data_IF_451190632308
#
_entry.id   IF_451190632308
#
_cell.length_a   1.000
_cell.length_b   1.000
_cell.length_c   1.000
_cell.angle_alpha   90.00
_cell.angle_beta   90.00
_cell.angle_gamma   90.00
#
_symmetry.space_group_name_H-M   'P 1'
#
loop_
_entity.id
_entity.type
_entity.pdbx_description
1 polymer ?
#
# COMPACT_ATOMS: atom_id res chain seq x y z
N UNK A 1 -27.03 54.38 7.72
CA UNK A 1 -26.17 53.85 6.65
C UNK A 1 -26.33 53.25 5.40
N UNK A 2 -26.47 54.11 4.09
CA UNK A 2 -26.87 54.07 2.96
C UNK A 2 -26.84 53.19 2.32
N UNK A 3 -28.37 52.47 1.30
CA UNK A 3 -28.66 51.58 0.62
C UNK A 3 -27.58 51.29 -0.39
N UNK A 4 -26.74 52.34 -1.01
CA UNK A 4 -25.75 52.62 -1.87
C UNK A 4 -25.04 51.95 -1.47
N UNK A 5 -24.60 51.26 -0.33
CA UNK A 5 -23.57 49.97 -0.04
C UNK A 5 -23.04 48.87 -0.19
N UNK A 6 -24.76 48.15 0.05
CA UNK A 6 -25.63 46.98 -0.32
C UNK A 6 -25.55 47.07 -1.53
N UNK A 7 -25.63 47.97 -2.72
CA UNK A 7 -25.61 47.73 -3.97
C UNK A 7 -24.07 47.46 -4.24
N UNK A 8 -23.15 48.05 -4.02
CA UNK A 8 -22.01 48.04 -4.31
C UNK A 8 -21.23 46.86 -4.10
N UNK A 9 -21.85 46.55 -2.66
CA UNK A 9 -20.88 44.53 -2.28
C UNK A 9 -21.99 43.72 -3.24
N UNK A 10 -22.68 44.01 -3.37
CA UNK A 10 -23.86 43.05 -4.47
C UNK A 10 -23.64 43.20 -5.88
N UNK A 11 -22.67 44.31 -6.70
CA UNK A 11 -22.70 44.83 -7.92
C UNK A 11 -20.75 44.02 -8.12
N UNK A 12 -20.05 44.24 -6.60
CA UNK A 12 -19.01 43.85 -7.09
C UNK A 12 -18.76 41.99 -6.34
N UNK A 13 -19.95 41.44 -6.16
CA UNK A 13 -19.85 40.16 -5.91
C UNK A 13 -20.61 39.34 -7.58
N UNK A 14 -21.17 40.43 -8.02
CA UNK A 14 -22.12 40.42 -9.18
C UNK A 14 -20.71 40.23 -10.68
N UNK A 15 -19.70 41.18 -10.83
CA UNK A 15 -18.55 41.21 -11.37
C UNK A 15 -17.52 40.69 -11.37
N UNK A 16 -17.37 39.41 -10.30
CA UNK A 16 -16.51 38.91 -9.96
C UNK A 16 -16.73 37.27 -10.35
N UNK A 17 -18.07 37.10 -11.06
CA UNK A 17 -18.62 36.09 -11.89
C UNK A 17 -18.43 36.09 -13.24
N UNK A 18 -17.37 35.42 -13.91
CA UNK A 18 -17.57 35.91 -15.84
C UNK A 18 -16.63 36.90 -16.38
N UNK A 19 -15.65 36.91 -16.44
CA UNK A 19 -15.22 36.00 -17.87
C UNK A 19 -13.54 35.98 -17.44
N UNK A 20 -12.82 34.92 -17.22
CA UNK A 20 -11.96 34.06 -17.64
C UNK A 20 -12.49 32.66 -17.87
N UNK A 21 -13.19 32.64 -19.40
CA UNK A 21 -13.53 31.72 -20.09
C UNK A 21 -11.97 30.90 -20.45
N UNK A 22 -11.96 29.55 -19.57
CA UNK A 22 -11.38 28.84 -19.95
C UNK A 22 -12.59 27.49 -19.78
N UNK A 23 -12.76 27.15 -20.77
CA UNK A 23 -13.93 25.89 -20.82
C UNK A 23 -13.71 24.76 -19.80
N UNK A 24 -14.21 25.04 -18.18
CA UNK A 24 -14.81 23.85 -17.38
C UNK A 24 -15.95 23.24 -18.04
N UNK A 25 -15.38 22.58 -19.01
CA UNK A 25 -15.77 21.19 -18.98
C UNK A 25 -15.55 20.51 -18.28
N UNK A 26 -16.54 19.70 -17.43
CA UNK A 26 -15.94 18.78 -16.00
C UNK A 26 -14.87 17.94 -16.24
N UNK A 27 -13.66 19.03 -16.48
CA UNK A 27 -12.60 17.93 -16.23
C UNK A 27 -12.06 16.62 -15.81
N UNK A 28 -12.55 15.91 -16.68
CA UNK A 28 -12.27 14.89 -15.93
C UNK A 28 -11.26 14.20 -15.69
N UNK A 29 -10.76 13.93 -14.54
CA UNK A 29 -9.40 13.60 -14.41
C UNK A 29 -8.78 12.74 -15.05
N UNK A 30 -7.81 13.14 -15.39
CA UNK A 30 -6.76 12.41 -16.53
C UNK A 30 -6.87 10.67 -15.86
N UNK A 31 -6.58 10.48 -14.66
CA UNK A 31 -6.35 9.37 -14.07
C UNK A 31 -7.99 8.36 -13.88
N UNK A 32 -8.61 8.99 -14.48
CA UNK A 32 -10.19 8.27 -14.11
C UNK A 32 -10.31 7.45 -15.58
N UNK A 33 -10.32 5.96 -15.28
CA UNK A 33 -10.16 4.95 -16.26
C UNK A 33 -10.04 3.50 -15.48
N UNK A 34 -10.19 2.44 -16.15
CA UNK A 34 -10.33 0.84 -15.79
C UNK A 34 -8.75 1.00 -15.80
N UNK A 35 -8.01 0.23 -15.14
CA UNK A 35 -6.46 -0.17 -15.43
C UNK A 35 -6.16 -1.66 -14.87
N UNK A 36 -5.73 -2.54 -15.68
CA UNK A 36 -5.35 -3.78 -15.36
C UNK A 36 -4.34 -3.74 -14.91
N UNK A 37 -3.61 -4.99 -14.18
CA UNK A 37 -2.47 -4.96 -13.76
C UNK A 37 -1.37 -4.92 -14.08
N UNK A 38 -0.22 -4.77 -14.34
CA UNK A 38 1.24 -4.57 -15.27
C UNK A 38 1.44 -6.20 -15.35
N UNK A 39 1.98 -6.15 -16.83
CA UNK A 39 2.55 -8.14 -17.00
C UNK A 39 3.61 -8.39 -16.34
N UNK A 40 3.58 -9.37 -15.77
CA UNK A 40 5.13 -9.92 -15.41
C UNK A 40 6.29 -10.31 -16.40
N UNK A 41 7.06 -9.73 -16.02
CA UNK A 41 8.41 -9.62 -17.20
C UNK A 41 9.77 -10.03 -15.98
N UNK A 42 10.43 -11.02 -16.77
CA UNK A 42 11.75 -11.11 -16.31
C UNK A 42 13.01 -11.03 -17.45
N UNK A 43 14.08 -10.62 -16.69
CA UNK A 43 14.99 -10.94 -17.66
C UNK A 43 16.40 -11.51 -16.72
N UNK A 44 17.70 -12.09 -17.53
CA UNK A 44 18.73 -12.44 -16.34
C UNK A 44 18.97 -11.11 -15.64
N UNK A 45 20.09 -11.23 -14.72
CA UNK A 45 20.72 -9.82 -13.84
C UNK A 45 21.91 -10.18 -13.32
N UNK A 46 22.99 -9.41 -13.72
CA UNK A 46 24.29 -9.74 -13.06
C UNK A 46 24.18 -9.04 -11.70
N UNK A 47 24.47 -10.20 -10.94
CA UNK A 47 24.29 -10.06 -9.37
C UNK A 47 26.17 -9.23 -9.35
N UNK A 48 27.20 -10.64 -9.32
CA UNK A 48 28.20 -9.68 -9.78
C UNK A 48 29.01 -10.32 -11.05
N UNK A 49 30.04 -9.76 -10.99
CA UNK A 49 30.72 -10.11 -12.34
C UNK A 49 30.99 -11.44 -12.72
N UNK A 50 30.70 -12.43 -11.94
CA UNK A 50 31.04 -13.74 -11.55
C UNK A 50 29.52 -14.89 -11.67
N UNK A 51 28.30 -14.26 -10.90
CA UNK A 51 27.14 -14.58 -10.79
C UNK A 51 25.90 -13.85 -11.59
N UNK A 52 25.07 -14.62 -11.94
CA UNK A 52 23.63 -14.56 -12.70
C UNK A 52 22.39 -14.73 -11.34
N UNK A 53 22.24 -14.25 -11.75
CA UNK A 53 20.68 -14.48 -11.11
C UNK A 53 19.47 -14.04 -12.19
N UNK A 54 18.88 -15.62 -12.44
CA UNK A 54 17.84 -16.21 -13.33
C UNK A 54 16.69 -15.60 -13.40
N UNK A 55 15.98 -15.35 -14.13
CA UNK A 55 14.10 -14.90 -14.35
C UNK A 55 14.36 -13.64 -13.43
N UNK A 56 15.04 -12.60 -13.17
CA UNK A 56 14.60 -11.57 -12.50
C UNK A 56 13.71 -10.73 -12.85
N UNK A 57 12.28 -10.04 -11.60
CA UNK A 57 11.51 -9.25 -11.94
C UNK A 57 11.91 -8.21 -12.87
N UNK A 58 11.62 -7.77 -13.24
CA UNK A 58 11.29 -6.64 -13.86
C UNK A 58 10.50 -5.55 -13.39
N UNK A 59 9.46 -6.36 -14.53
CA UNK A 59 7.61 -5.39 -14.38
C UNK A 59 7.01 -6.74 -13.51
N UNK A 60 5.63 -6.02 -13.13
CA UNK A 60 4.97 -6.80 -12.03
C UNK A 60 3.60 -5.66 -11.53
N UNK A 61 3.00 -6.89 -10.96
CA UNK A 61 1.73 -5.78 -11.04
C UNK A 61 2.00 -4.98 -9.63
N UNK A 62 3.00 -5.60 -8.66
CA UNK A 62 3.21 -4.96 -7.70
C UNK A 62 4.72 -3.85 -7.89
N UNK A 63 4.44 -2.78 -7.70
CA UNK A 63 5.34 -1.29 -8.41
C UNK A 63 6.46 -1.78 -7.00
N UNK A 64 7.91 -1.35 -7.17
CA UNK A 64 9.27 -1.29 -6.57
C UNK A 64 10.51 -0.39 -6.93
N UNK A 65 10.60 0.51 -6.16
CA UNK A 65 11.64 1.35 -6.43
C UNK A 65 12.22 1.01 -5.42
N UNK A 66 13.41 1.24 -5.18
CA UNK A 66 14.47 1.09 -4.39
C UNK A 66 15.65 1.68 -4.63
N UNK A 67 16.10 2.70 -4.08
CA UNK A 67 17.65 3.54 -4.01
C UNK A 67 18.01 3.42 -2.81
N UNK A 68 19.64 3.45 -2.58
CA UNK A 68 20.47 3.11 -1.22
C UNK A 68 21.48 3.59 -1.49
N UNK A 69 22.76 3.89 -0.72
CA UNK A 69 23.70 3.87 -0.46
C UNK A 69 24.70 2.69 0.27
N UNK A 70 25.95 2.86 -0.55
CA UNK A 70 26.80 1.59 -0.24
C UNK A 70 26.53 0.15 -1.32
N UNK A 71 27.78 -0.93 -1.05
CA UNK A 71 27.84 -1.68 -1.93
C UNK A 71 27.35 -2.94 -1.65
N UNK A 72 26.52 -3.04 -0.50
CA UNK A 72 25.51 -4.52 -0.37
C UNK A 72 24.17 -4.39 -1.43
N UNK A 73 24.09 -5.43 -2.23
CA UNK A 73 23.36 -5.53 -3.55
C UNK A 73 21.77 -5.90 -2.82
N UNK A 74 21.83 -6.35 -1.87
CA UNK A 74 20.72 -7.11 -1.01
C UNK A 74 19.22 -6.63 -0.91
N UNK A 75 18.89 -4.95 -0.80
CA UNK A 75 18.01 -4.18 -1.65
C UNK A 75 17.58 -4.70 -2.74
N UNK A 76 18.42 -4.39 -3.94
CA UNK A 76 17.60 -5.09 -5.05
C UNK A 76 17.07 -6.31 -5.03
N UNK A 77 17.80 -7.44 -4.46
CA UNK A 77 16.97 -8.55 -3.94
C UNK A 77 15.69 -8.50 -3.69
N UNK A 78 15.57 -7.59 -2.47
CA UNK A 78 14.48 -7.32 -1.91
C UNK A 78 13.34 -7.22 -2.83
N UNK A 79 13.81 -5.75 -3.59
CA UNK A 79 12.75 -5.30 -4.68
C UNK A 79 12.90 -6.50 -5.80
N UNK A 80 13.16 -7.29 -5.66
CA UNK A 80 12.90 -8.05 -6.83
C UNK A 80 11.84 -9.11 -6.36
N UNK A 81 12.39 -9.48 -4.95
CA UNK A 81 11.49 -10.57 -4.45
C UNK A 81 10.01 -10.04 -4.33
N UNK A 82 10.09 -8.80 -3.89
CA UNK A 82 8.00 -7.91 -3.83
C UNK A 82 7.56 -8.14 -4.82
N UNK A 83 8.76 -7.63 -5.90
CA UNK A 83 7.57 -8.06 -7.52
C UNK A 83 7.78 -9.43 -8.21
N UNK A 84 8.16 -10.40 -7.28
CA UNK A 84 7.70 -11.56 -7.78
C UNK A 84 6.91 -12.03 -6.62
N UNK A 85 6.58 -11.73 -5.42
CA UNK A 85 5.47 -11.95 -4.59
C UNK A 85 4.03 -11.17 -4.98
N UNK A 86 4.12 -10.10 -5.38
CA UNK A 86 2.98 -9.13 -5.44
C UNK A 86 2.51 -9.65 -7.15
N UNK A 87 3.53 -10.03 -7.86
CA UNK A 87 3.60 -10.42 -9.38
C UNK A 87 3.17 -12.12 -9.58
N UNK A 88 3.19 -12.94 -8.55
CA UNK A 88 2.73 -14.24 -8.11
C UNK A 88 1.18 -14.11 -7.61
N UNK A 89 0.99 -13.03 -6.68
CA UNK A 89 -0.33 -12.76 -5.72
C UNK A 89 -1.30 -12.13 -6.29
N UNK A 90 -1.03 -11.03 -6.69
CA UNK A 90 -2.17 -9.79 -7.21
C UNK A 90 -2.85 -10.23 -8.48
N UNK A 91 -2.11 -10.91 -9.46
CA UNK A 91 -3.09 -11.40 -10.40
C UNK A 91 -3.93 -12.73 -10.30
N UNK A 92 -3.88 -13.19 -9.31
CA UNK A 92 -4.80 -14.35 -9.02
C UNK A 92 -6.03 -14.01 -8.38
N UNK A 93 -6.03 -12.88 -8.10
CA UNK A 93 -7.49 -12.02 -6.99
C UNK A 93 -7.60 -10.75 -7.69
N UNK A 94 -6.74 -9.78 -8.16
CA UNK A 94 -7.03 -8.54 -9.03
C UNK A 94 -6.83 -9.05 -9.97
N UNK A 95 -8.30 -8.53 -10.94
CA UNK A 95 -8.49 -8.51 -12.43
C UNK A 95 -7.73 -7.02 -12.85
N UNK A 96 -8.50 -5.77 -12.46
CA UNK A 96 -8.73 -4.34 -12.61
C UNK A 96 -8.78 -3.47 -11.39
N UNK A 97 -8.56 -2.03 -11.54
CA UNK A 97 -9.30 -1.35 -10.62
C UNK A 97 -9.72 -0.34 -11.88
N UNK A 98 -11.03 0.36 -11.50
CA UNK A 98 -11.30 1.68 -12.01
C UNK A 98 -11.34 2.72 -11.01
N UNK A 99 -10.76 3.44 -11.54
CA UNK A 99 -10.31 5.29 -11.10
C UNK A 99 -12.17 5.76 -11.30
N UNK A 100 -13.17 5.56 -10.58
CA UNK A 100 -14.70 6.10 -11.21
C UNK A 100 -14.83 7.70 -11.18
N UNK A 101 -15.17 8.56 -12.31
CA UNK A 101 -15.32 9.74 -12.04
C UNK A 101 -16.29 10.29 -10.69
N UNK A 102 -16.88 9.47 -10.18
CA UNK A 102 -17.31 9.76 -9.15
C UNK A 102 -16.70 9.81 -7.75
N UNK A 103 -15.16 9.92 -8.06
CA UNK A 103 -14.14 9.51 -7.32
C UNK A 103 -14.54 7.93 -6.26
N UNK A 104 -15.19 6.65 -7.11
CA UNK A 104 -14.89 5.77 -6.15
C UNK A 104 -14.02 4.65 -7.13
N UNK A 105 -13.37 4.25 -5.72
CA UNK A 105 -12.48 3.09 -6.61
C UNK A 105 -13.71 1.81 -7.06
N UNK A 106 -12.98 1.32 -7.73
CA UNK A 106 -13.90 -0.25 -8.09
C UNK A 106 -13.02 -1.05 -8.38
N UNK A 107 -12.78 -2.56 -8.13
CA UNK A 107 -12.57 -3.68 -8.24
C UNK A 107 -12.99 -4.49 -9.12
N UNK A 108 -12.56 -5.20 -9.95
CA UNK A 108 -13.01 -6.52 -10.57
C UNK A 108 -12.05 -7.41 -10.07
N UNK A 109 -12.14 -8.95 -9.43
CA UNK A 109 -11.69 -9.33 -8.72
C UNK A 109 -12.75 -10.67 -8.19
N UNK A 110 -11.66 -11.45 -8.06
CA UNK A 110 -11.74 -12.90 -7.73
C UNK A 110 -12.44 -12.99 -6.46
N UNK A 111 -13.61 -13.63 -6.01
CA UNK A 111 -14.02 -13.72 -4.57
C UNK A 111 -13.59 -13.92 -3.50
N UNK A 112 -13.17 -15.40 -4.36
CA UNK A 112 -12.22 -16.38 -3.20
C UNK A 112 -11.28 -17.00 -3.93
N UNK A 113 -9.99 -16.34 -3.91
CA UNK A 113 -8.87 -16.79 -5.11
C UNK A 113 -8.56 -17.93 -4.62
N UNK A 114 -7.85 -19.24 -5.34
CA UNK A 114 -6.73 -19.78 -4.67
C UNK A 114 -5.83 -19.43 -4.73
N UNK A 115 -5.01 -18.96 -3.80
CA UNK A 115 -3.73 -18.59 -4.18
C UNK A 115 -2.60 -19.69 -4.24
N UNK A 116 -2.07 -19.71 -5.25
CA UNK A 116 -0.91 -20.49 -5.63
C UNK A 116 0.25 -19.86 -5.28
N UNK A 117 0.88 -19.70 -4.64
CA UNK A 117 2.34 -19.70 -4.23
C UNK A 117 2.61 -20.88 -3.33
N UNK A 118 4.25 -21.39 -3.57
CA UNK A 118 4.79 -21.94 -2.76
C UNK A 118 5.51 -21.74 -1.66
N UNK A 119 5.83 -21.59 -0.84
CA UNK A 119 6.51 -20.98 0.81
C UNK A 119 7.73 -21.41 0.27
N UNK A 120 8.41 -21.99 0.05
CA UNK A 120 9.68 -22.88 -0.78
C UNK A 120 10.24 -21.89 -1.53
N UNK A 121 9.28 -21.16 -2.39
CA UNK A 121 10.26 -20.31 -3.57
C UNK A 121 10.97 -19.70 -3.01
N UNK A 122 10.78 -18.92 -1.94
CA UNK A 122 11.80 -18.02 -1.93
C UNK A 122 13.17 -18.68 -1.50
N UNK A 123 12.78 -19.52 -0.48
CA UNK A 123 14.25 -20.36 0.11
C UNK A 123 14.94 -20.67 -1.43
N UNK A 124 14.17 -21.37 -2.39
CA UNK A 124 14.66 -21.41 -3.49
C UNK A 124 15.19 -20.55 -4.44
N UNK A 125 15.27 -19.63 -4.47
CA UNK A 125 15.43 -18.07 -4.83
C UNK A 125 16.92 -18.22 -4.44
N UNK A 126 17.22 -18.13 -2.80
CA UNK A 126 18.50 -17.71 -1.97
C UNK A 126 19.63 -18.95 -2.60
N UNK A 127 19.24 -19.97 -2.32
CA UNK A 127 19.68 -21.30 -2.83
C UNK A 127 20.26 -21.58 -4.21
N UNK A 128 19.37 -21.20 -5.18
CA UNK A 128 19.72 -21.23 -6.44
C UNK A 128 20.27 -20.26 -7.76
N UNK A 129 19.73 -19.01 -7.07
CA UNK A 129 20.02 -17.79 -8.10
C UNK A 129 18.86 -17.30 -9.00
N UNK A 130 17.54 -18.45 -9.05
CA UNK A 130 16.91 -18.25 -9.75
C UNK A 130 15.24 -18.02 -9.04
N UNK A 131 14.50 -17.13 -10.04
CA UNK A 131 13.54 -16.70 -9.62
C UNK A 131 12.68 -17.81 -10.67
N UNK A 132 11.36 -18.48 -10.27
CA UNK A 132 10.53 -18.63 -11.53
C UNK A 132 10.38 -18.10 -12.83
N UNK A 133 10.25 -18.55 -13.88
CA UNK A 133 10.50 -18.48 -15.16
C UNK A 133 8.98 -17.72 -15.07
N UNK A 134 9.01 -16.85 -16.17
CA UNK A 134 7.78 -15.47 -16.67
C UNK A 134 6.02 -16.78 -16.54
N UNK A 135 6.65 -18.09 -17.43
CA UNK A 135 5.60 -18.53 -17.41
C UNK A 135 4.89 -19.69 -16.52
N UNK A 136 5.68 -19.60 -15.60
CA UNK A 136 5.54 -20.90 -13.98
C UNK A 136 4.73 -19.43 -13.17
N UNK A 137 5.04 -18.50 -13.32
CA UNK A 137 4.44 -17.30 -12.67
C UNK A 137 2.97 -17.16 -12.86
N UNK A 138 2.71 -16.63 -14.58
CA UNK A 138 1.53 -16.69 -15.58
C UNK A 138 1.01 -17.90 -15.31
N UNK A 139 1.22 -18.66 -15.11
CA UNK A 139 0.18 -19.95 -15.34
C UNK A 139 -0.36 -20.55 -14.02
N UNK A 140 -0.59 -19.51 -13.16
CA UNK A 140 -1.10 -19.29 -11.67
C UNK A 140 -2.38 -18.32 -12.01
N UNK A 141 -2.28 -17.33 -12.87
CA UNK A 141 -3.29 -16.45 -13.15
C UNK A 141 -4.64 -16.61 -13.32
N UNK A 142 -5.65 -15.42 -12.37
CA UNK A 142 -7.10 -15.93 -12.62
C UNK A 142 -7.46 -15.59 -14.63
N UNK A 143 -8.32 -16.43 -14.57
CA UNK A 143 -8.61 -15.78 -15.80
C UNK A 143 -10.36 -15.89 -16.43
N UNK A 144 -10.73 -16.34 -15.06
CA UNK A 144 -12.07 -16.48 -15.48
C UNK A 144 -12.72 -16.31 -13.05
N UNK A 145 -13.99 -16.25 -13.65
CA UNK A 145 -14.13 -16.26 -11.73
C UNK A 145 -14.39 -14.71 -11.22
N UNK A 146 -14.30 -13.40 -12.06
CA UNK A 146 -14.23 -12.48 -11.71
C UNK A 146 -15.74 -11.77 -11.45
N UNK A 147 -15.46 -10.64 -10.34
CA UNK A 147 -17.32 -10.18 -9.80
C UNK A 147 -16.21 -8.93 -9.57
N UNK A 148 -17.71 -8.13 -9.60
CA UNK A 148 -17.23 -6.11 -9.59
C UNK A 148 -17.50 -5.38 -7.88
N UNK A 149 -16.84 -5.12 -7.56
CA UNK A 149 -16.71 -4.70 -6.25
C UNK A 149 -18.12 -3.29 -6.16
N UNK A 150 -18.65 -3.37 -5.11
CA UNK A 150 -19.53 -1.96 -5.00
C UNK A 150 -18.84 -1.27 -5.27
N UNK A 151 -19.52 0.31 -5.37
CA UNK A 151 -19.01 1.52 -5.71
C UNK A 151 -18.83 1.76 -3.89
N UNK A 152 -18.60 3.29 -3.57
CA UNK A 152 -18.18 3.67 -2.49
C UNK A 152 -17.69 3.19 -1.50
N UNK A 153 -16.94 1.64 -1.10
CA UNK A 153 -16.19 0.86 -0.08
C UNK A 153 -14.90 1.76 0.24
N UNK A 154 -14.08 2.47 -1.49
CA UNK A 154 -13.23 3.43 -1.23
C UNK A 154 -12.99 4.65 -2.23
N UNK A 155 -12.92 5.11 -1.88
CA UNK A 155 -12.29 6.99 -2.48
C UNK A 155 -11.26 7.19 -3.29
N UNK A 156 -11.14 7.68 -4.27
CA UNK A 156 -9.47 8.14 -4.59
C UNK A 156 -10.06 9.37 -4.74
N UNK A 157 -9.33 10.79 -4.40
CA UNK A 157 -9.06 12.10 -5.32
C UNK A 157 -7.25 12.14 -5.53
N UNK A 158 -7.10 13.42 -6.46
CA UNK A 158 -5.92 14.17 -6.92
C UNK A 158 -5.83 15.37 -6.14
N UNK A 159 -5.22 16.19 -5.30
CA UNK A 159 -5.20 17.59 -5.03
C UNK A 159 -3.78 17.64 -4.97
N UNK A 160 -3.19 18.69 -6.04
CA UNK A 160 -1.88 19.29 -5.62
C UNK A 160 -0.89 18.48 -5.50
N UNK A 161 -0.94 17.24 -6.78
CA UNK A 161 0.06 16.14 -6.79
C UNK A 161 -0.23 15.35 -5.65
N UNK A 162 -0.51 15.14 -5.24
CA UNK A 162 -1.16 14.13 -4.25
C UNK A 162 -2.28 12.83 -4.42
N UNK A 163 -2.08 12.09 -4.74
CA UNK A 163 -3.14 10.79 -4.46
C UNK A 163 -3.76 10.28 -3.02
N UNK A 164 -4.78 10.37 -3.29
CA UNK A 164 -5.06 10.49 -1.59
C UNK A 164 -6.52 8.95 -2.03
N UNK A 165 -6.00 7.84 -1.15
CA UNK A 165 -7.09 6.95 -1.12
C UNK A 165 -7.67 7.01 0.14
N UNK A 166 -8.76 6.95 0.33
CA UNK A 166 -9.73 7.24 1.49
C UNK A 166 -10.84 5.75 1.53
N UNK A 167 -11.08 4.82 2.72
CA UNK A 167 -12.00 4.01 3.09
C UNK A 167 -12.93 4.25 3.88
N UNK A 168 -14.24 3.42 2.79
CA UNK A 168 -15.46 3.75 3.53
C UNK A 168 -15.41 3.06 4.80
N UNK A 169 -15.00 2.82 5.84
CA UNK A 169 -14.94 1.91 7.03
C UNK A 169 -16.37 1.56 7.00
N UNK A 170 -17.29 2.77 7.40
CA UNK A 170 -19.00 1.94 7.99
C UNK A 170 -19.47 0.95 6.31
N UNK A 171 -18.88 1.76 5.03
CA UNK A 171 -19.64 0.65 4.17
C UNK A 171 -18.97 -0.52 3.94
N UNK A 172 -17.36 -0.74 4.60
CA UNK A 172 -17.05 -1.87 4.20
C UNK A 172 -17.30 -2.72 5.40
N UNK A 173 -17.57 -2.43 6.52
CA UNK A 173 -18.20 -3.46 7.81
C UNK A 173 -19.64 -3.57 7.61
N UNK A 174 -20.37 -2.84 6.81
CA UNK A 174 -21.64 -3.21 6.19
C UNK A 174 -21.31 -4.60 5.11
N UNK A 175 -20.94 -4.27 4.00
CA UNK A 175 -20.45 -5.49 3.23
C UNK A 175 -20.18 -6.55 4.13
N UNK A 176 -18.95 -6.36 4.32
CA UNK A 176 -18.15 -7.71 5.12
C UNK A 176 -19.12 -8.25 6.36
N UNK A 177 -20.09 -7.67 7.27
CA UNK A 177 -21.20 -8.22 8.35
C UNK A 177 -21.96 -8.72 7.37
N UNK A 178 -22.39 -8.01 6.63
CA UNK A 178 -24.17 -8.29 5.95
C UNK A 178 -24.97 -7.11 6.79
N UNK A 179 -24.64 -6.64 8.00
CA UNK A 179 -25.25 -5.47 8.79
C UNK A 179 -25.36 -4.47 8.69
N UNK A 180 -26.42 -3.55 8.62
CA UNK A 180 -26.19 -2.04 9.00
C UNK A 180 -25.10 -1.73 9.84
N UNK A 181 -23.91 -1.00 9.30
CA UNK A 181 -23.21 -0.02 10.49
C UNK A 181 -23.03 1.06 10.71
N UNK A 182 -23.90 1.55 9.63
CA UNK A 182 -24.03 3.06 9.67
C UNK A 182 -24.58 3.91 10.93
N UNK A 183 -25.04 2.82 12.37
CA UNK A 183 -25.00 3.29 13.75
C UNK A 183 -23.35 3.53 14.26
N UNK A 184 -22.56 2.98 13.55
CA UNK A 184 -21.14 2.47 14.25
C UNK A 184 -20.57 3.97 13.80
N UNK A 185 -21.04 5.23 13.28
CA UNK A 185 -20.17 5.81 12.83
C UNK A 185 -19.27 6.79 14.16
N UNK A 186 -19.91 7.32 15.07
CA UNK A 186 -19.24 7.49 15.88
C UNK A 186 -18.23 6.76 17.11
N UNK A 187 -18.57 5.34 17.40
CA UNK A 187 -17.66 4.60 17.98
C UNK A 187 -16.07 4.34 16.60
N UNK A 188 -16.27 4.30 15.28
CA UNK A 188 -15.40 4.55 14.61
C UNK A 188 -14.58 5.92 14.87
N UNK A 189 -15.17 7.13 14.66
CA UNK A 189 -14.34 8.23 14.88
C UNK A 189 -14.02 8.64 16.27
N UNK A 190 -14.63 8.00 17.18
CA UNK A 190 -13.91 7.77 18.37
C UNK A 190 -12.71 6.89 18.44
N UNK A 191 -12.79 6.22 18.03
CA UNK A 191 -11.24 5.01 17.82
C UNK A 191 -10.15 5.81 16.96
N UNK A 192 -10.96 6.78 15.81
CA UNK A 192 -9.86 6.99 14.80
C UNK A 192 -9.36 8.46 15.46
N UNK A 193 -10.28 8.86 16.55
CA UNK A 193 -9.49 10.28 17.54
C UNK A 193 -9.04 9.92 18.53
N UNK A 194 -8.46 8.52 18.83
CA UNK A 194 -8.29 8.23 20.32
C UNK A 194 -6.55 8.77 20.15
N UNK A 195 -6.11 8.82 21.84
CA UNK A 195 -5.15 8.77 21.99
C UNK A 195 -4.04 7.76 21.69
N UNK A 196 -2.92 7.59 21.13
CA UNK A 196 -2.11 6.33 21.17
C UNK A 196 -1.90 5.15 22.28
N UNK A 197 -1.79 5.60 23.04
CA UNK A 197 -2.18 4.85 24.36
C UNK A 197 -3.47 4.20 24.57
N UNK A 198 -4.46 4.74 24.46
CA UNK A 198 -5.87 4.63 24.28
C UNK A 198 -5.83 3.77 22.88
N UNK A 199 -5.94 3.44 22.02
CA UNK A 199 -5.72 2.74 20.87
C UNK A 199 -4.78 1.52 20.85
N UNK A 200 -3.50 1.44 21.30
CA UNK A 200 -2.88 0.55 22.08
C UNK A 200 -3.39 -0.47 22.85
N UNK A 201 -3.97 0.14 24.13
CA UNK A 201 -4.94 -0.92 24.73
C UNK A 201 -6.00 -1.25 24.27
N UNK A 202 -6.57 -0.99 23.50
CA UNK A 202 -7.84 -1.22 22.67
C UNK A 202 -7.52 -2.54 22.09
N UNK A 203 -6.23 -1.79 20.77
CA UNK A 203 -6.06 -3.31 20.20
C UNK A 203 -5.54 -4.17 20.77
N UNK A 204 -4.41 -4.05 21.73
CA UNK A 204 -3.71 -5.13 22.56
C UNK A 204 -4.91 -6.08 23.51
N UNK A 205 -5.72 -5.56 23.87
CA UNK A 205 -7.22 -6.31 24.52
C UNK A 205 -7.35 -6.90 23.53
N UNK A 206 -7.95 -6.53 22.29
CA UNK A 206 -8.96 -7.43 20.94
C UNK A 206 -7.76 -8.76 20.51
N UNK A 207 -6.64 -8.45 20.35
CA UNK A 207 -5.46 -9.29 19.95
C UNK A 207 -5.15 -10.30 20.19
N UNK A 208 -5.01 -9.75 22.22
CA UNK A 208 -4.51 -10.84 23.00
C UNK A 208 -2.92 -10.38 22.95
N UNK A 209 -2.35 -9.33 22.47
CA UNK A 209 -0.83 -9.07 22.46
C UNK A 209 -0.38 -7.82 22.77
N UNK A 210 0.84 -7.81 23.43
CA UNK A 210 1.67 -6.38 23.57
C UNK A 210 1.34 -5.59 22.42
N UNK A 211 1.10 -4.15 22.25
CA UNK A 211 1.49 -3.35 21.79
C UNK A 211 2.27 -2.11 22.51
N UNK A 212 2.68 -2.30 23.48
CA UNK A 212 3.94 -1.22 24.13
C UNK A 212 4.71 -0.36 23.36
N UNK A 213 5.72 -1.62 22.77
CA UNK A 213 6.96 -1.48 22.04
C UNK A 213 6.57 -0.60 20.60
N UNK A 214 5.42 -0.44 20.29
CA UNK A 214 4.92 0.63 19.01
C UNK A 214 4.86 1.55 19.58
N UNK A 215 6.09 2.91 18.92
CA UNK A 215 5.67 4.39 18.74
C UNK A 215 4.06 5.05 18.83
N UNK A 216 4.11 5.72 19.58
CA UNK A 216 2.77 6.42 19.48
C UNK A 216 2.69 7.25 18.02
N UNK A 217 3.66 7.67 16.86
CA UNK A 217 3.93 8.41 16.05
C UNK A 217 3.39 7.47 14.72
N UNK A 218 3.93 5.87 15.11
CA UNK A 218 3.09 4.69 14.21
C UNK A 218 1.72 4.58 14.14
N UNK A 219 0.94 4.75 15.64
CA UNK A 219 -0.21 4.72 15.61
C UNK A 219 -1.33 6.05 15.05
N UNK A 220 -0.45 6.77 15.40
CA UNK A 220 -0.78 8.27 14.92
C UNK A 220 -1.05 7.98 13.75
N UNK A 221 0.16 7.74 12.79
CA UNK A 221 0.31 7.70 11.35
C UNK A 221 -0.76 7.04 10.70
N UNK A 222 -1.26 5.54 11.36
CA UNK A 222 -1.72 4.69 10.56
C UNK A 222 -3.56 5.40 10.77
N UNK A 223 -3.81 5.74 11.88
CA UNK A 223 -5.24 6.37 12.73
C UNK A 223 -5.43 7.71 11.34
N UNK A 224 -4.75 8.99 11.20
CA UNK A 224 -4.50 9.00 10.52
C UNK A 224 -4.83 9.15 9.06
N UNK A 225 -4.01 7.91 8.32
CA UNK A 225 -4.39 7.29 7.05
C UNK A 225 -5.81 6.73 7.17
N UNK A 226 -6.31 6.10 8.11
CA UNK A 226 -7.69 5.71 7.87
C UNK A 226 -8.82 7.08 8.10
N UNK A 227 -8.59 7.94 8.73
CA UNK A 227 -9.02 9.55 8.86
C UNK A 227 -9.29 10.19 7.87
N UNK A 228 -7.96 10.42 7.37
CA UNK A 228 -8.04 11.34 6.22
C UNK A 228 -7.63 11.06 5.11
N UNK A 229 -7.19 9.64 4.87
CA UNK A 229 -7.13 8.55 3.40
C UNK A 229 -5.22 8.61 3.44
N UNK A 230 -5.16 7.53 2.97
CA UNK A 230 -3.79 7.18 2.50
C UNK A 230 -2.93 8.04 1.45
N UNK A 231 -2.15 8.43 1.74
CA UNK A 231 -1.64 9.58 1.04
C UNK A 231 -0.24 8.99 -0.21
N UNK A 232 -0.71 8.67 -1.11
CA UNK A 232 -0.03 8.10 -2.17
C UNK A 232 0.33 9.05 -2.97
N UNK A 233 1.21 8.69 -4.12
CA UNK A 233 1.28 9.44 -5.08
C UNK A 233 1.13 8.16 -6.40
N UNK A 234 0.60 9.19 -7.81
CA UNK A 234 0.52 8.39 -9.15
C UNK A 234 1.32 8.80 -10.12
N UNK A 235 1.47 8.07 -10.62
CA UNK A 235 2.44 9.00 -12.33
C UNK A 235 2.56 8.10 -13.52
N UNK A 236 2.39 8.65 -14.89
CA UNK A 236 2.68 7.34 -15.83
C UNK A 236 4.17 7.73 -15.99
N UNK A 237 4.55 6.49 -16.26
CA UNK A 237 6.41 6.16 -16.30
C UNK A 237 6.16 6.28 -17.70
N UNK A 238 7.87 6.43 -18.50
CA UNK A 238 8.10 6.08 -19.22
C UNK A 238 7.91 5.27 -19.95
N UNK A 239 7.96 3.78 -19.63
CA UNK A 239 7.31 2.93 -20.08
C UNK A 239 5.57 2.74 -20.27
N UNK A 240 4.68 3.63 -20.24
CA UNK A 240 3.35 4.14 -20.27
C UNK A 240 2.96 3.75 -19.31
N UNK A 241 3.41 3.26 -18.29
CA UNK A 241 2.62 2.29 -17.38
C UNK A 241 2.15 3.17 -16.25
N UNK A 242 0.80 3.19 -15.33
CA UNK A 242 0.62 4.29 -13.87
C UNK A 242 1.25 3.15 -12.75
N UNK A 243 1.91 4.08 -12.34
CA UNK A 243 1.99 4.14 -10.59
C UNK A 243 1.06 4.75 -9.75
N UNK A 244 0.68 3.58 -8.91
CA UNK A 244 0.23 4.10 -7.62
C UNK A 244 0.89 3.62 -6.49
N UNK A 245 1.51 4.57 -5.91
CA UNK A 245 2.44 4.01 -4.64
C UNK A 245 2.19 5.22 -3.70
N UNK A 246 3.14 4.51 -2.39
CA UNK A 246 3.83 5.32 -1.10
C UNK A 246 5.36 5.05 -1.57
N UNK A 247 6.04 6.32 -0.87
CA UNK A 247 7.13 7.02 -0.72
C UNK A 247 7.24 6.86 0.24
N UNK A 248 8.99 6.62 0.47
CA UNK A 248 9.63 6.17 1.24
C UNK A 248 9.38 6.99 2.76
N UNK A 249 8.57 8.25 2.68
CA UNK A 249 8.33 8.49 4.12
C UNK A 249 7.34 8.06 4.78
N UNK A 250 6.39 7.38 4.25
CA UNK A 250 5.10 6.51 4.30
C UNK A 250 5.68 5.48 5.49
N UNK A 251 6.63 4.92 5.06
CA UNK A 251 7.66 3.78 5.63
C UNK A 251 8.27 3.81 6.74
N UNK A 252 8.68 5.12 6.82
CA UNK A 252 10.15 5.93 8.31
C UNK A 252 9.60 5.04 9.42
N UNK A 253 8.60 5.67 10.10
CA UNK A 253 8.10 5.27 11.26
C UNK A 253 7.97 3.35 11.56
N UNK A 254 7.33 2.77 10.28
CA UNK A 254 7.36 1.60 9.85
C UNK A 254 8.41 0.59 10.26
N UNK A 255 9.44 0.90 9.51
CA UNK A 255 11.06 0.26 9.12
C UNK A 255 11.78 0.33 10.21
N UNK A 256 12.21 1.82 10.60
CA UNK A 256 13.48 2.60 11.35
C UNK A 256 13.92 1.52 12.24
N UNK A 257 14.77 0.76 12.58
CA UNK A 257 15.27 -0.05 13.63
C UNK A 257 15.46 0.78 14.75
N UNK A 258 14.97 0.04 15.54
CA UNK A 258 15.05 0.84 17.35
C UNK A 258 15.61 -0.20 17.98
N UNK A 259 16.96 0.45 18.63
CA UNK A 259 17.57 -0.26 19.94
C UNK A 259 16.51 -0.98 20.86
N UNK A 260 16.33 -1.79 21.04
CA UNK A 260 14.92 -2.48 22.65
C UNK A 260 15.95 -2.31 23.90
N UNK A 261 17.24 -2.18 23.84
CA UNK A 261 17.99 -2.04 25.40
C UNK A 261 18.42 -3.46 25.64
N UNK A 262 18.28 -4.62 24.79
CA UNK A 262 18.25 -6.06 25.28
C UNK A 262 19.72 -6.20 23.96
N UNK A 263 20.37 -7.32 24.67
CA UNK A 263 21.44 -8.04 24.17
C UNK A 263 21.10 -9.30 23.82
N UNK A 264 21.26 -9.97 22.35
CA UNK A 264 21.21 -11.12 21.97
C UNK A 264 22.22 -12.14 22.67
N UNK A 265 22.47 -13.52 22.39
CA UNK A 265 22.86 -13.96 22.64
C UNK A 265 24.40 -14.34 22.58
N UNK A 266 24.51 -13.64 21.46
CA UNK A 266 26.01 -12.92 21.28
C UNK A 266 26.53 -11.63 21.34
N UNK A 267 25.85 -11.33 22.55
CA UNK A 267 26.26 -10.07 22.63
C UNK A 267 25.87 -8.66 22.17
N UNK A 268 25.12 -8.86 20.81
CA UNK A 268 24.72 -7.61 19.78
C UNK A 268 23.35 -7.14 20.23
N UNK A 269 23.45 -5.45 20.33
CA UNK A 269 22.42 -5.14 20.45
C UNK A 269 20.98 -5.73 19.46
N UNK A 270 19.84 -5.62 20.14
CA UNK A 270 19.00 -6.38 19.44
C UNK A 270 17.56 -5.11 19.20
N UNK A 271 17.56 -4.97 17.84
CA UNK A 271 16.96 -3.91 17.40
C UNK A 271 15.56 -4.65 16.67
N UNK A 272 13.95 -3.65 17.10
CA UNK A 272 13.01 -3.84 16.29
C UNK A 272 12.81 -2.59 15.50
N UNK A 273 11.45 -2.77 14.56
CA UNK A 273 10.41 -2.11 13.80
C UNK A 273 9.59 -1.80 14.54
N UNK A 274 8.45 -0.86 14.40
CA UNK A 274 7.41 -0.81 14.31
C UNK A 274 6.02 -1.97 13.58
N UNK A 275 6.62 -2.43 12.16
CA UNK A 275 6.17 -2.68 11.41
C UNK A 275 5.73 -4.40 12.04
N UNK A 276 7.14 -4.55 12.00
CA UNK A 276 7.57 -6.14 12.83
C UNK A 276 6.77 -6.17 14.14
N UNK A 277 6.57 -5.51 15.34
CA UNK A 277 5.95 -5.59 16.44
C UNK A 277 4.04 -5.58 16.41
N UNK A 278 3.99 -5.31 14.90
CA UNK A 278 2.21 -4.96 14.71
C UNK A 278 1.99 -5.73 13.95
N UNK A 279 2.97 -6.54 13.24
CA UNK A 279 2.69 -7.83 12.74
C UNK A 279 2.76 -9.52 14.07
N UNK A 280 3.75 -9.24 14.51
CA UNK A 280 3.98 -10.12 15.32
C UNK A 280 2.38 -10.43 16.57
N UNK A 281 1.94 -9.07 16.61
CA UNK A 281 0.67 -9.07 17.62
C UNK A 281 -0.45 -8.99 16.57
N UNK A 282 -0.72 -9.22 15.26
CA UNK A 282 -1.49 -9.97 14.27
C UNK A 282 -1.47 -10.99 14.17
N UNK A 283 0.10 -11.77 14.39
CA UNK A 283 0.54 -13.36 14.61
C UNK A 283 -0.53 -13.70 15.39
N UNK A 284 -0.22 -13.19 16.31
CA UNK A 284 -0.27 -13.41 18.35
C UNK A 284 -2.22 -13.67 18.61
N UNK A 285 -2.61 -12.15 17.30
CA UNK A 285 -4.22 -12.58 17.53
C UNK A 285 -4.73 -13.41 16.37
N UNK A 286 -3.90 -14.26 15.77
CA UNK A 286 -4.79 -15.37 15.07
C UNK A 286 -5.11 -14.54 13.66
N UNK A 287 -4.93 -13.08 13.48
CA UNK A 287 -5.03 -12.45 12.17
C UNK A 287 -4.12 -12.73 10.54
N UNK A 288 -2.94 -13.03 11.28
CA UNK A 288 -1.83 -13.81 9.89
C UNK A 288 -2.49 -15.11 10.07
N UNK A 289 -3.03 -15.77 8.67
CA UNK A 289 -2.34 -17.55 8.04
C UNK A 289 -0.92 -17.92 8.64
N UNK A 290 -1.25 -19.35 9.09
CA UNK A 290 -0.01 -19.82 9.43
C UNK A 290 1.03 -19.53 8.32
N UNK A 291 0.30 -19.96 7.18
CA UNK A 291 1.52 -19.97 5.59
C UNK A 291 1.83 -18.67 5.74
N UNK A 292 1.35 -17.28 5.87
CA UNK A 292 1.97 -16.45 5.55
C UNK A 292 2.79 -15.48 6.95
N UNK A 293 3.11 -16.40 7.84
CA UNK A 293 3.69 -15.51 9.38
C UNK A 293 5.23 -15.52 8.88
N UNK A 294 6.01 -16.29 8.27
CA UNK A 294 7.18 -16.03 7.71
C UNK A 294 7.07 -14.86 6.93
N UNK A 295 6.06 -14.23 6.48
CA UNK A 295 6.79 -13.21 5.83
C UNK A 295 7.15 -11.88 7.05
N UNK A 296 6.73 -12.04 7.95
CA UNK A 296 7.43 -11.38 8.76
C UNK A 296 9.21 -11.45 8.97
N UNK A 297 10.11 -12.11 8.19
CA UNK A 297 11.33 -12.02 8.26
C UNK A 297 11.23 -11.06 7.04
N UNK A 298 10.84 -10.79 6.39
CA UNK A 298 10.88 -9.76 4.88
C UNK A 298 10.63 -8.30 6.00
N UNK A 299 10.32 -8.20 6.59
CA UNK A 299 9.99 -6.70 7.41
C UNK A 299 10.97 -6.53 7.88
N UNK A 300 11.88 -7.61 9.07
CA UNK A 300 13.25 -7.29 9.30
C UNK A 300 14.10 -7.19 8.41
N UNK A 301 14.04 -7.62 7.30
CA UNK A 301 15.20 -7.49 6.46
C UNK A 301 15.29 -5.89 5.44
N UNK A 302 13.98 -5.81 5.62
CA UNK A 302 14.06 -4.18 5.17
C UNK A 302 13.88 -3.18 5.89
N UNK A 303 13.98 -3.23 7.40
CA UNK A 303 14.51 -2.90 8.57
C UNK A 303 16.12 -2.75 8.44
N UNK A 304 16.59 -3.80 8.28
CA UNK A 304 18.37 -4.18 8.31
C UNK A 304 18.97 -2.72 7.08
N UNK A 305 17.99 -2.52 6.10
CA UNK A 305 18.84 -1.54 4.89
C UNK A 305 18.35 -0.55 5.00
N UNK A 306 17.19 0.05 6.23
CA UNK A 306 16.83 0.95 5.92
C UNK A 306 17.23 2.69 6.38
N UNK A 307 18.62 2.03 7.50
CA UNK A 307 19.51 3.43 7.47
C UNK A 307 19.98 3.78 6.04
N UNK A 308 20.02 2.99 5.04
CA UNK A 308 21.03 3.20 4.21
C UNK A 308 19.96 3.82 2.97
N UNK A 309 18.52 3.64 2.98
CA UNK A 309 17.61 3.83 1.58
C UNK A 309 17.68 5.30 1.42
N UNK A 310 18.04 5.64 0.19
CA UNK A 310 17.75 6.94 -0.06
C UNK A 310 16.68 7.17 -0.96
N UNK A 311 15.65 6.19 -1.58
CA UNK A 311 14.03 6.13 -1.81
C UNK A 311 13.73 5.20 -1.70
N UNK A 312 12.30 5.15 -1.42
CA UNK A 312 12.02 3.93 -1.52
C UNK A 312 10.12 3.96 -2.28
N UNK A 313 9.86 3.33 -3.10
CA UNK A 313 8.46 3.52 -3.41
C UNK A 313 7.92 2.29 -3.62
N UNK A 314 6.87 1.92 -2.94
CA UNK A 314 5.78 -0.08 -2.83
C UNK A 314 4.63 0.63 -3.43
N UNK A 315 4.14 0.12 -4.35
CA UNK A 315 2.57 0.35 -4.76
C UNK A 315 2.03 -0.80 -6.27
N UNK A 316 1.22 -0.08 -6.74
CA UNK A 316 0.92 -0.80 -7.71
C UNK A 316 1.29 -0.24 -9.04
N UNK A 317 1.51 -1.47 -9.89
CA UNK A 317 1.67 -0.92 -11.47
C UNK A 317 0.70 -1.49 -12.40
N UNK A 318 0.54 -0.54 -13.52
CA UNK A 318 -1.17 -0.34 -13.83
C UNK A 318 -1.02 -0.25 -15.15
N UNK A 319 -1.45 -0.92 -16.59
CA UNK A 319 -1.78 -0.66 -17.31
C UNK A 319 -2.98 0.12 -17.95
N UNK A 320 -3.48 0.66 -18.77
CA UNK A 320 -4.58 1.24 -18.81
C UNK A 320 -5.31 0.31 -20.23
#
# INVERSE_FOLDING_TARGET
>A
MKKNLFYLFALICSMSLFTACSDDDDEVSPWTGTYKMADYTATDYTWTEKEVMKNWPVTSALYTDWQFTGEDNYPNLISALLRYLGGSILPQALNSITLDKSGSIIADYVASPAIALDPNSIMSIFFTGAFPTTSEVKANFATSGFTTSPKELAYWSERNGKFTVKLNIPAILTAATGADASGMADIIDEVLSGDPATVKALLGGLLNADLSGIQDATISQILGWAKDGIPMNIKTADNGHTYIYLDKSAFDNLFTLRDTGETDSWGDPVSVNDLILLWNALVEGGIVPEEAQAAGMFIQMIGGYWAVTTSFNLGLDLMR
#
